data_IF_984941016019
#
_entry.id   IF_984941016019
#
_cell.length_a   1.000
_cell.length_b   1.000
_cell.length_c   1.000
_cell.angle_alpha   90.00
_cell.angle_beta   90.00
_cell.angle_gamma   90.00
#
_symmetry.space_group_name_H-M   'P 1'
#
loop_
_entity.id
_entity.type
_entity.pdbx_description
1 polymer ?
#
# COMPACT_ATOMS: atom_id res chain seq x y z
N UNK A 1 100.66 37.44 17.66
CA UNK A 1 99.70 37.53 16.86
C UNK A 1 98.45 37.31 17.86
N UNK A 2 98.18 38.34 18.44
CA UNK A 2 97.14 39.25 18.04
C UNK A 2 95.80 39.06 17.19
N UNK A 3 94.91 39.52 18.14
CA UNK A 3 93.87 39.96 18.26
C UNK A 3 92.32 39.35 17.24
N UNK A 4 90.96 39.70 18.33
CA UNK A 4 89.88 40.48 18.01
C UNK A 4 88.46 39.62 17.37
N UNK A 5 87.62 39.61 17.77
CA UNK A 5 86.18 39.09 17.76
C UNK A 5 85.46 40.57 15.96
N UNK A 6 84.94 40.69 15.56
CA UNK A 6 83.32 39.83 15.86
C UNK A 6 82.27 39.75 15.03
N UNK A 7 81.15 38.73 14.95
CA UNK A 7 79.42 39.62 14.57
C UNK A 7 79.58 39.37 12.96
N UNK A 8 78.54 38.68 12.69
CA UNK A 8 77.34 39.19 11.78
C UNK A 8 75.92 38.43 11.87
N UNK A 9 75.12 38.88 11.74
CA UNK A 9 73.29 39.32 11.99
C UNK A 9 72.49 38.27 11.39
N UNK A 10 71.59 37.81 10.89
CA UNK A 10 70.33 37.15 10.85
C UNK A 10 69.75 37.11 9.54
N UNK A 11 69.04 37.10 8.91
CA UNK A 11 67.81 36.74 8.72
C UNK A 11 66.69 35.69 8.10
N UNK A 12 65.60 35.15 7.79
CA UNK A 12 64.34 35.84 8.53
C UNK A 12 63.38 34.78 9.13
N UNK A 13 62.14 34.74 9.93
CA UNK A 13 61.58 33.99 10.01
C UNK A 13 60.43 33.89 8.87
N UNK A 14 59.68 32.39 8.52
CA UNK A 14 58.73 31.95 8.03
C UNK A 14 57.49 31.71 9.43
N UNK A 15 57.13 32.50 8.60
CA UNK A 15 55.37 32.02 9.11
C UNK A 15 54.63 31.29 8.66
N UNK A 16 53.89 30.44 9.94
CA UNK A 16 52.18 29.72 8.78
C UNK A 16 52.79 28.64 8.67
N UNK A 17 51.71 27.54 9.46
CA UNK A 17 50.66 27.10 8.91
C UNK A 17 49.97 26.11 9.93
N UNK A 18 48.75 26.62 10.56
CA UNK A 18 48.40 25.31 11.36
C UNK A 18 47.27 24.15 10.56
N UNK A 19 47.21 22.86 10.82
CA UNK A 19 46.59 22.22 9.78
C UNK A 19 45.58 22.20 10.73
N UNK A 20 44.61 22.84 10.10
CA UNK A 20 42.92 23.02 10.39
C UNK A 20 42.38 22.09 9.15
N UNK A 21 41.16 21.33 9.76
CA UNK A 21 40.50 20.51 8.79
C UNK A 21 40.53 19.23 8.92
N UNK A 22 39.82 18.36 9.63
CA UNK A 22 39.47 17.32 9.49
C UNK A 22 37.92 17.64 8.54
N UNK A 23 37.80 16.28 7.44
CA UNK A 23 36.19 16.77 6.32
C UNK A 23 35.29 16.67 7.16
N UNK A 24 34.79 17.67 7.13
CA UNK A 24 33.00 17.54 7.76
C UNK A 24 32.42 16.50 6.96
N UNK A 25 31.53 15.44 8.04
CA UNK A 25 30.68 14.96 7.42
C UNK A 25 29.61 15.19 6.66
N UNK A 26 29.31 15.72 5.65
CA UNK A 26 27.81 16.19 5.22
C UNK A 26 26.91 15.30 5.25
N UNK A 27 26.28 15.61 6.07
CA UNK A 27 25.59 15.06 6.70
C UNK A 27 23.76 15.28 5.77
N UNK A 28 23.52 14.67 4.40
CA UNK A 28 22.67 15.16 3.58
C UNK A 28 21.21 14.75 4.33
N UNK A 29 20.44 15.93 4.43
CA UNK A 29 19.03 15.67 5.13
C UNK A 29 17.96 14.36 4.00
N UNK A 30 17.94 13.89 4.27
CA UNK A 30 17.15 13.41 3.17
C UNK A 30 15.46 13.38 3.25
N UNK A 31 15.15 14.30 4.79
CA UNK A 31 14.05 14.73 4.97
C UNK A 31 13.92 16.64 5.39
N UNK A 32 14.22 17.39 4.02
CA UNK A 32 14.10 18.34 4.46
C UNK A 32 12.99 19.19 5.80
N UNK A 33 13.78 19.95 6.63
CA UNK A 33 13.12 20.75 7.73
C UNK A 33 12.62 21.95 6.90
N UNK A 34 11.61 21.92 6.66
CA UNK A 34 10.89 23.61 5.83
C UNK A 34 11.15 24.39 6.76
N UNK A 35 11.17 26.01 6.39
CA UNK A 35 11.34 26.78 7.49
C UNK A 35 9.79 27.21 8.25
N UNK A 36 9.79 27.75 9.62
CA UNK A 36 8.83 28.00 10.52
C UNK A 36 7.88 29.08 9.38
N UNK A 37 7.26 28.82 9.06
CA UNK A 37 6.59 30.29 7.94
C UNK A 37 5.50 30.45 8.71
N UNK A 38 5.35 31.20 9.59
CA UNK A 38 3.45 32.18 10.00
C UNK A 38 3.48 32.72 8.55
N UNK A 39 2.46 32.75 8.10
CA UNK A 39 1.70 34.01 7.54
C UNK A 39 -0.17 33.08 7.56
N UNK A 40 -0.99 34.05 7.53
CA UNK A 40 -2.42 33.81 7.70
C UNK A 40 -2.73 33.32 6.38
N UNK A 41 -3.10 32.46 5.42
CA UNK A 41 -4.09 32.33 4.76
C UNK A 41 -5.44 30.93 4.75
N UNK A 42 -7.00 32.00 4.72
CA UNK A 42 -7.51 30.81 5.38
C UNK A 42 -7.95 29.40 4.70
N UNK A 43 -7.73 28.54 5.21
CA UNK A 43 -8.31 26.93 5.07
C UNK A 43 -9.73 27.13 4.73
N UNK A 44 -10.07 26.20 3.79
CA UNK A 44 -11.53 26.01 3.83
C UNK A 44 -12.00 24.76 4.66
N UNK A 45 -11.92 25.11 6.36
CA UNK A 45 -12.34 24.34 7.80
C UNK A 45 -13.97 24.49 7.27
N UNK A 46 -14.53 22.90 7.55
CA UNK A 46 -15.98 22.57 7.80
C UNK A 46 -16.39 22.37 6.72
N UNK A 47 -17.18 21.16 6.39
CA UNK A 47 -17.91 20.24 6.55
C UNK A 47 -17.98 18.78 6.18
N UNK A 48 -17.53 18.23 7.15
CA UNK A 48 -17.57 16.54 7.64
C UNK A 48 -17.77 16.12 9.09
N UNK A 49 -18.64 17.08 9.46
CA UNK A 49 -18.96 16.37 11.08
C UNK A 49 -20.47 15.90 11.16
N UNK A 50 -21.24 14.64 10.69
CA UNK A 50 -22.26 14.32 11.22
C UNK A 50 -22.48 12.91 10.34
N UNK A 51 -21.28 11.58 11.51
CA UNK A 51 -21.99 10.42 11.58
C UNK A 51 -20.36 9.74 11.80
N UNK A 52 -20.26 9.04 13.11
CA UNK A 52 -19.42 8.80 13.69
C UNK A 52 -18.26 7.80 13.18
N UNK A 53 -17.20 7.52 12.97
CA UNK A 53 -16.21 6.85 12.98
C UNK A 53 -16.98 5.24 12.93
N UNK A 54 -17.11 4.53 11.37
CA UNK A 54 -17.29 3.21 11.28
C UNK A 54 -15.74 2.62 11.80
N UNK A 55 -15.96 2.09 13.18
CA UNK A 55 -14.76 1.37 13.93
C UNK A 55 -14.52 0.07 12.82
N UNK A 56 -12.89 0.27 11.94
CA UNK A 56 -12.52 -1.09 11.28
C UNK A 56 -12.21 -2.34 12.45
N UNK A 57 -12.18 -3.83 12.30
CA UNK A 57 -12.02 -4.66 13.22
C UNK A 57 -10.59 -4.69 13.24
N UNK A 58 -9.70 -3.55 12.74
CA UNK A 58 -8.54 -3.90 13.11
C UNK A 58 -7.92 -2.74 12.52
N UNK A 59 -6.45 -2.54 12.68
CA UNK A 59 -5.58 -1.39 11.65
C UNK A 59 -5.88 -1.46 10.31
N UNK A 60 -6.01 0.06 9.68
CA UNK A 60 -6.49 0.38 8.53
C UNK A 60 -5.52 1.42 8.02
N UNK A 61 -4.91 1.51 6.52
CA UNK A 61 -4.44 3.25 6.08
C UNK A 61 -5.77 3.51 5.81
N UNK A 62 -5.57 4.92 6.12
CA UNK A 62 -6.65 6.03 6.34
C UNK A 62 -5.82 7.25 5.50
N UNK A 63 -4.45 7.29 5.16
CA UNK A 63 -4.72 8.36 4.25
C UNK A 63 -2.93 7.66 2.80
N UNK A 64 -3.07 7.85 1.90
CA UNK A 64 -2.14 7.58 0.46
C UNK A 64 -1.40 8.96 0.80
N UNK A 65 -0.15 8.66 0.76
CA UNK A 65 1.11 9.98 0.34
C UNK A 65 1.83 10.06 -0.42
N UNK A 66 1.94 10.58 -1.66
CA UNK A 66 2.45 10.55 -3.12
C UNK A 66 3.07 11.82 -3.49
N UNK A 67 4.32 11.80 -2.14
CA UNK A 67 4.81 13.18 -2.50
C UNK A 67 6.06 13.53 -3.58
N UNK A 68 6.05 12.44 -4.38
CA UNK A 68 7.15 12.21 -5.73
C UNK A 68 6.55 10.88 -6.23
N UNK A 69 5.51 10.60 -7.12
CA UNK A 69 5.85 9.38 -7.59
C UNK A 69 5.01 9.42 -8.64
N UNK A 70 5.82 8.77 -9.74
CA UNK A 70 4.81 9.00 -11.24
C UNK A 70 4.75 10.03 -11.43
N UNK A 71 2.96 10.21 -12.22
CA UNK A 71 2.59 11.51 -12.18
C UNK A 71 2.40 12.43 -10.92
N UNK A 72 2.60 11.90 -9.72
CA UNK A 72 2.06 12.71 -8.49
C UNK A 72 2.83 13.67 -7.94
N UNK A 73 2.66 14.72 -7.28
CA UNK A 73 3.76 15.55 -6.62
C UNK A 73 2.94 16.34 -5.37
N UNK A 74 3.24 16.43 -4.54
CA UNK A 74 2.92 16.26 -3.14
C UNK A 74 1.20 16.12 -2.94
N UNK A 75 1.05 15.32 -3.26
CA UNK A 75 -0.46 14.29 -3.23
C UNK A 75 -1.02 13.85 -2.00
N UNK A 76 -2.01 14.00 -1.29
CA UNK A 76 -2.41 13.32 -0.01
C UNK A 76 -4.09 12.96 -0.10
N UNK A 77 -4.10 11.48 -0.16
CA UNK A 77 -5.30 10.85 -0.50
C UNK A 77 -6.27 10.37 1.01
N UNK A 78 -7.35 10.59 0.91
CA UNK A 78 -7.70 10.29 2.12
C UNK A 78 -8.20 8.89 1.66
N UNK A 79 -8.79 7.80 2.68
CA UNK A 79 -8.78 6.57 2.20
C UNK A 79 -9.78 6.36 3.47
N UNK A 80 -10.86 5.91 2.85
CA UNK A 80 -12.71 5.45 3.80
C UNK A 80 -12.95 4.23 3.49
N UNK A 81 -13.80 3.74 4.11
CA UNK A 81 -14.32 2.10 3.88
C UNK A 81 -14.67 2.18 2.78
N UNK A 82 -14.78 2.56 1.48
CA UNK A 82 -15.27 2.20 0.07
C UNK A 82 -14.53 3.67 -0.49
N UNK A 83 -13.67 3.69 -1.06
CA UNK A 83 -13.03 4.74 -2.00
C UNK A 83 -12.64 4.91 -3.01
N UNK A 84 -13.28 5.76 -3.84
CA UNK A 84 -12.80 5.70 -5.51
C UNK A 84 -12.31 6.69 -5.93
N UNK A 85 -11.06 6.47 -6.73
CA UNK A 85 -10.53 7.43 -7.43
C UNK A 85 -11.08 7.96 -8.70
N UNK A 86 -11.24 9.19 -8.96
CA UNK A 86 -11.75 9.74 -10.44
C UNK A 86 -10.86 10.63 -11.02
N UNK A 87 -11.37 10.95 -11.92
CA UNK A 87 -10.54 11.13 -13.14
C UNK A 87 -10.47 11.45 -14.24
N UNK A 88 -10.10 12.42 -15.56
CA UNK A 88 -9.70 11.90 -16.28
C UNK A 88 -8.68 10.82 -17.28
N UNK A 89 -8.70 10.41 -18.22
CA UNK A 89 -7.08 9.68 -18.74
C UNK A 89 -5.99 10.42 -18.59
N UNK A 90 -4.88 9.89 -18.01
CA UNK A 90 -3.84 10.17 -17.14
C UNK A 90 -3.75 10.77 -15.97
N UNK A 91 -4.70 10.75 -15.48
CA UNK A 91 -4.97 11.88 -13.92
C UNK A 91 -3.74 11.16 -13.17
N UNK A 92 -3.28 9.66 -13.24
CA UNK A 92 -2.98 8.68 -12.56
C UNK A 92 -3.18 8.26 -11.11
N UNK A 93 -5.06 7.63 -11.60
CA UNK A 93 -6.23 7.01 -10.43
C UNK A 93 -5.18 5.17 -10.50
N UNK A 94 -4.19 4.83 -11.47
CA UNK A 94 -3.77 3.96 -11.96
C UNK A 94 -2.64 3.45 -10.84
N UNK A 95 -2.00 4.77 -10.93
CA UNK A 95 -0.91 5.12 -10.22
C UNK A 95 -0.87 5.11 -8.72
N UNK A 96 -1.68 5.80 -8.44
CA UNK A 96 -2.15 6.19 -7.11
C UNK A 96 -2.53 4.28 -6.56
N UNK A 97 -3.41 3.46 -7.19
CA UNK A 97 -3.51 2.50 -6.90
C UNK A 97 -2.47 1.60 -6.41
N UNK A 98 -1.06 1.52 -7.49
CA UNK A 98 -0.08 0.99 -7.65
C UNK A 98 0.57 1.37 -6.67
N UNK A 99 1.19 2.80 -6.47
CA UNK A 99 1.80 2.64 -5.07
C UNK A 99 1.17 2.38 -4.01
N UNK A 100 -0.40 1.84 -3.43
CA UNK A 100 -0.50 1.66 -2.51
C UNK A 100 -0.40 -0.06 -2.58
N UNK A 101 -0.44 -0.97 -3.33
CA UNK A 101 -0.39 -1.97 -3.87
C UNK A 101 1.15 -2.26 -3.17
N UNK A 102 2.18 -1.09 -4.04
CA UNK A 102 3.81 -1.41 -3.36
C UNK A 102 4.10 -0.91 -1.89
N UNK A 103 3.35 -0.33 -1.35
CA UNK A 103 3.38 -0.19 -0.21
C UNK A 103 2.95 -1.51 0.90
N UNK A 104 2.10 -2.13 0.60
CA UNK A 104 1.67 -3.60 0.69
C UNK A 104 2.53 -4.57 0.53
N UNK A 105 3.20 -4.80 -0.27
CA UNK A 105 4.14 -5.77 -0.38
C UNK A 105 5.34 -5.53 0.17
N UNK A 106 5.88 -3.99 0.39
CA UNK A 106 6.95 -3.45 0.92
C UNK A 106 6.83 -3.94 2.79
N UNK A 107 5.20 -3.66 3.13
CA UNK A 107 4.99 -4.35 4.61
C UNK A 107 4.80 -5.56 4.66
N UNK A 108 4.79 -6.47 3.71
CA UNK A 108 4.49 -7.71 3.61
C UNK A 108 6.17 -8.13 3.78
N UNK A 109 6.93 -7.72 3.59
CA UNK A 109 8.55 -7.84 3.63
C UNK A 109 8.95 -8.57 2.12
N UNK A 110 8.82 -7.81 1.39
CA UNK A 110 9.07 -8.44 -0.55
C UNK A 110 10.18 -7.12 -0.44
N UNK A 111 11.33 -7.37 -1.34
CA UNK A 111 12.35 -6.81 -1.56
C UNK A 111 11.99 -5.98 -2.79
N UNK A 112 12.72 -4.53 -2.75
CA UNK A 112 12.67 -3.54 -3.46
C UNK A 112 12.18 -4.04 -4.92
N UNK A 113 13.68 -4.95 -5.53
CA UNK A 113 13.22 -5.16 -7.06
C UNK A 113 12.23 -6.08 -7.60
N UNK A 114 11.71 -6.47 -6.39
CA UNK A 114 10.61 -7.66 -6.96
C UNK A 114 9.57 -6.66 -6.87
N UNK A 115 9.47 -5.14 -6.17
CA UNK A 115 8.13 -4.68 -6.23
C UNK A 115 8.17 -3.21 -7.21
N UNK A 116 9.18 -3.46 -7.32
CA UNK A 116 9.53 -2.20 -8.24
C UNK A 116 10.44 -2.56 -9.57
N UNK A 117 9.93 -3.22 -10.48
CA UNK A 117 10.67 -4.01 -11.48
C UNK A 117 10.95 -2.78 -12.38
N UNK A 118 10.45 -2.06 -12.49
CA UNK A 118 10.96 -0.28 -13.01
C UNK A 118 10.56 0.70 -12.41
N UNK A 119 11.83 0.64 -11.94
CA UNK A 119 11.53 1.61 -10.46
C UNK A 119 11.73 3.39 -10.89
N UNK A 120 12.36 3.02 -12.74
CA UNK A 120 12.31 4.69 -13.25
C UNK A 120 11.39 4.91 -14.13
N UNK A 121 9.92 4.14 -13.96
CA UNK A 121 9.02 4.27 -14.02
C UNK A 121 7.86 5.27 -13.38
N UNK A 122 8.71 4.78 -11.92
CA UNK A 122 7.52 5.46 -10.48
C UNK A 122 8.73 6.66 -10.66
N UNK A 123 9.81 7.23 -10.63
CA UNK A 123 10.57 8.40 -10.70
C UNK A 123 9.44 9.62 -11.63
N UNK A 124 9.12 10.79 -10.84
CA UNK A 124 8.73 11.72 -11.99
C UNK A 124 9.38 12.29 -13.44
N UNK A 125 8.73 12.00 -14.02
CA UNK A 125 9.22 12.35 -15.49
C UNK A 125 9.85 13.84 -15.51
N UNK A 126 9.69 14.98 -14.81
CA UNK A 126 10.36 16.13 -14.94
C UNK A 126 11.48 16.06 -13.65
N UNK A 127 11.67 15.11 -13.16
CA UNK A 127 12.75 14.79 -11.92
C UNK A 127 14.00 15.00 -12.37
N UNK A 128 14.72 16.24 -12.04
CA UNK A 128 16.65 15.97 -12.36
C UNK A 128 16.89 15.34 -11.70
N UNK A 129 17.77 14.45 -12.41
CA UNK A 129 19.13 13.91 -11.66
C UNK A 129 19.56 14.82 -10.61
N UNK A 130 20.55 14.73 -9.78
CA UNK A 130 21.40 15.53 -8.82
C UNK A 130 22.82 15.73 -9.16
N UNK A 131 23.60 16.31 -8.85
CA UNK A 131 25.13 16.17 -9.76
C UNK A 131 25.99 14.94 -9.31
N UNK A 132 25.23 13.79 -8.63
CA UNK A 132 25.75 12.75 -8.70
C UNK A 132 24.78 11.50 -9.65
N UNK A 133 23.75 11.95 -10.40
CA UNK A 133 23.13 11.25 -11.70
C UNK A 133 21.93 10.30 -10.62
N UNK A 134 21.18 10.83 -9.25
CA UNK A 134 20.67 10.09 -8.57
C UNK A 134 19.44 10.75 -8.77
N UNK A 135 18.29 9.66 -8.66
CA UNK A 135 17.05 9.78 -9.14
C UNK A 135 16.26 9.11 -8.86
N UNK A 136 14.89 9.37 -7.48
CA UNK A 136 14.29 8.79 -7.13
C UNK A 136 12.91 9.20 -6.52
N UNK A 137 11.85 8.62 -6.09
CA UNK A 137 10.54 8.66 -5.57
C UNK A 137 10.20 8.72 -4.18
N UNK A 138 9.16 9.52 -3.41
CA UNK A 138 9.01 9.54 -2.00
C UNK A 138 7.15 8.84 -2.29
N UNK A 139 6.71 7.97 -1.77
CA UNK A 139 5.26 7.19 -1.44
C UNK A 139 5.74 7.25 0.10
N UNK A 140 4.26 7.39 1.01
CA UNK A 140 4.11 7.11 2.29
C UNK A 140 2.58 6.76 2.67
N UNK A 141 2.07 6.50 4.23
CA UNK A 141 0.96 6.15 4.11
C UNK A 141 0.61 6.34 5.71
N UNK A 142 -0.63 6.88 6.04
CA UNK A 142 -1.25 6.69 7.58
C UNK A 142 -1.80 5.76 7.30
N UNK A 143 -1.89 4.93 8.92
CA UNK A 143 -2.46 4.15 9.64
C UNK A 143 -3.31 4.34 10.58
N UNK A 144 -4.10 4.14 11.22
CA UNK A 144 -5.17 4.57 12.06
C UNK A 144 -5.14 2.91 12.96
N UNK A 145 -5.70 2.66 14.15
CA UNK A 145 -5.38 1.46 15.15
C UNK A 145 -5.65 1.86 16.64
N UNK A 146 -4.86 0.56 17.11
CA UNK A 146 -4.70 0.80 18.58
C UNK A 146 -3.63 1.71 19.12
N UNK A 147 -2.50 2.15 18.40
CA UNK A 147 -1.67 3.00 18.27
C UNK A 147 -1.97 4.25 18.23
N UNK A 148 -3.25 4.31 17.60
CA UNK A 148 -3.59 5.92 17.06
C UNK A 148 -3.19 5.98 15.78
N UNK A 149 -2.72 7.40 15.19
CA UNK A 149 -2.52 7.39 13.88
C UNK A 149 -0.60 7.10 13.78
N UNK A 150 -0.23 6.27 12.93
CA UNK A 150 0.67 6.06 12.49
C UNK A 150 0.85 6.39 11.26
N UNK A 151 2.56 7.54 10.73
CA UNK A 151 2.59 7.68 9.61
C UNK A 151 4.13 7.11 9.57
N UNK A 152 3.94 6.57 8.02
CA UNK A 152 5.25 6.33 7.46
C UNK A 152 5.70 7.02 6.19
N UNK A 153 6.53 7.08 6.42
CA UNK A 153 7.07 8.02 5.15
C UNK A 153 8.10 7.36 4.28
N UNK A 154 8.54 6.94 3.29
CA UNK A 154 9.64 5.75 2.40
C UNK A 154 10.41 6.80 1.10
N UNK A 155 11.46 7.03 1.20
CA UNK A 155 12.21 7.91 0.04
C UNK A 155 13.31 6.43 -0.70
N UNK A 156 12.74 6.17 -2.00
CA UNK A 156 13.68 5.29 -2.35
C UNK A 156 14.29 6.02 -3.80
N UNK A 157 15.53 5.36 -3.43
CA UNK A 157 16.58 5.84 -5.20
C UNK A 157 15.84 4.89 -5.79
N UNK A 158 15.57 5.51 -7.22
CA UNK A 158 15.94 4.55 -8.56
C UNK A 158 16.57 4.35 -9.29
N UNK A 159 17.60 5.08 -9.16
CA UNK A 159 18.64 5.80 -10.33
C UNK A 159 20.07 5.96 -9.27
N UNK A 160 21.28 5.48 -9.72
CA UNK A 160 21.72 4.13 -10.21
C UNK A 160 21.47 3.31 -9.86
N UNK A 161 21.25 3.23 -9.06
CA UNK A 161 20.87 1.80 -7.92
C UNK A 161 19.98 2.15 -6.85
N UNK A 162 18.96 0.64 -7.54
CA UNK A 162 17.69 0.83 -6.97
C UNK A 162 17.71 0.61 -4.61
N UNK A 163 17.33 1.51 -4.10
CA UNK A 163 17.64 1.42 -2.72
C UNK A 163 17.27 1.99 -2.16
N UNK A 164 16.36 1.92 -0.71
CA UNK A 164 15.70 3.05 0.01
C UNK A 164 17.00 3.84 0.66
N UNK A 165 16.74 4.72 0.67
CA UNK A 165 17.73 5.76 0.98
C UNK A 165 16.90 6.49 1.93
N UNK A 166 15.91 6.66 2.90
CA UNK A 166 15.36 7.12 4.28
C UNK A 166 13.84 6.46 4.04
N UNK A 167 13.60 6.61 5.58
CA UNK A 167 12.51 6.05 5.54
C UNK A 167 12.11 6.72 7.40
N UNK A 168 10.63 7.25 7.35
CA UNK A 168 10.58 7.54 8.63
C UNK A 168 9.17 7.09 9.45
N UNK A 169 9.27 6.54 10.50
CA UNK A 169 7.83 6.48 10.82
C UNK A 169 7.69 6.95 12.53
N UNK A 170 6.80 7.64 12.21
CA UNK A 170 6.17 8.54 13.30
C UNK A 170 4.56 8.35 13.95
N UNK A 171 4.79 8.39 15.48
CA UNK A 171 3.30 8.05 15.74
C UNK A 171 3.50 8.87 17.61
N UNK A 172 1.89 8.86 18.30
CA UNK A 172 1.99 9.75 18.77
C UNK A 172 2.68 11.39 19.28
N UNK A 173 3.09 11.75 17.96
CA UNK A 173 3.51 12.69 18.20
C UNK A 173 5.51 12.52 18.01
N UNK A 174 6.12 11.13 18.35
CA UNK A 174 6.92 11.07 18.08
C UNK A 174 7.99 10.42 16.62
N UNK A 175 9.14 10.71 16.93
CA UNK A 175 10.04 10.02 15.32
C UNK A 175 10.01 8.72 15.93
N UNK A 176 9.83 7.26 15.66
CA UNK A 176 9.38 6.27 16.02
C UNK A 176 11.02 5.16 15.20
N UNK A 177 11.06 5.58 14.07
CA UNK A 177 12.03 5.13 13.74
C UNK A 177 12.50 6.13 12.21
N UNK A 178 14.06 6.50 11.54
CA UNK A 178 14.59 7.64 10.95
C UNK A 178 15.49 6.03 10.31
N UNK A 179 16.05 6.22 9.53
CA UNK A 179 16.35 5.42 8.21
C UNK A 179 17.32 6.26 7.01
N UNK A 180 18.96 6.95 7.06
CA UNK A 180 19.60 7.29 6.20
C UNK A 180 20.66 6.19 5.64
N UNK A 181 21.08 6.38 4.34
CA UNK A 181 22.30 6.04 3.62
C UNK A 181 22.71 6.93 4.19
N UNK A 182 24.11 6.64 4.86
CA UNK A 182 24.82 7.07 5.21
C UNK A 182 27.01 6.41 4.62
N UNK A 183 26.51 5.16 3.91
CA UNK A 183 28.13 5.18 3.16
C UNK A 183 27.02 4.02 2.11
N UNK A 184 27.24 4.79 0.92
CA UNK A 184 26.60 4.52 -0.64
C UNK A 184 27.07 3.28 -1.36
N UNK A 185 28.38 3.07 -0.43
CA UNK A 185 29.20 1.77 -0.87
C UNK A 185 28.79 0.60 -0.37
N UNK A 186 27.99 0.63 0.75
CA UNK A 186 27.39 -0.33 1.76
C UNK A 186 25.71 -1.10 0.88
N UNK A 187 25.35 -2.17 0.97
CA UNK A 187 23.70 -2.47 0.71
C UNK A 187 22.70 -2.01 2.01
N UNK A 188 23.37 -1.49 2.90
CA UNK A 188 22.67 -1.00 4.07
C UNK A 188 22.50 0.46 4.57
N UNK A 189 21.23 1.11 5.01
CA UNK A 189 21.11 2.08 5.70
C UNK A 189 21.01 2.11 7.23
N UNK A 190 21.81 3.17 7.82
CA UNK A 190 21.77 3.41 8.94
C UNK A 190 20.22 3.35 9.65
N UNK A 191 19.72 2.81 10.38
CA UNK A 191 18.82 3.35 11.43
C UNK A 191 18.67 3.48 12.61
N UNK A 192 18.11 4.31 13.04
CA UNK A 192 18.02 4.77 14.61
C UNK A 192 16.51 4.85 15.28
N UNK A 193 16.24 3.70 16.06
CA UNK A 193 15.05 3.81 16.24
C UNK A 193 14.62 4.91 18.26
N UNK A 194 13.56 4.81 18.60
CA UNK A 194 13.40 5.69 19.70
C UNK A 194 12.96 4.46 20.70
N UNK A 195 13.52 5.03 21.83
CA UNK A 195 13.28 3.89 23.19
C UNK A 195 12.82 4.40 24.59
N UNK A 196 13.39 5.92 24.23
CA UNK A 196 12.37 6.85 25.91
C UNK A 196 14.01 6.30 26.93
N UNK A 197 15.21 5.72 26.64
CA UNK A 197 15.53 4.83 27.45
C UNK A 197 16.92 6.24 27.61
N UNK A 198 18.02 5.72 28.72
CA UNK A 198 18.85 6.37 28.68
C UNK A 198 20.16 6.56 28.13
N UNK A 199 19.76 6.22 26.92
CA UNK A 199 20.41 6.36 25.64
C UNK A 199 18.78 6.95 24.46
N UNK A 200 18.67 8.13 23.66
CA UNK A 200 17.37 8.08 23.37
C UNK A 200 16.66 7.75 22.14
N UNK A 201 17.91 6.79 21.48
CA UNK A 201 17.82 6.19 20.17
C UNK A 201 18.89 5.06 20.32
N UNK A 202 18.31 3.73 19.80
CA UNK A 202 18.89 2.86 19.46
C UNK A 202 19.50 2.43 17.89
N UNK A 203 20.80 2.84 17.85
CA UNK A 203 21.32 3.02 16.05
C UNK A 203 21.69 0.76 15.59
N UNK A 204 21.72 1.00 14.66
CA UNK A 204 21.70 -0.31 14.01
C UNK A 204 21.99 -0.18 12.36
N UNK A 205 22.60 -1.11 11.58
CA UNK A 205 22.27 -0.93 9.72
C UNK A 205 21.59 -2.17 9.50
N UNK A 206 20.49 -1.81 8.94
CA UNK A 206 19.49 -2.70 8.67
C UNK A 206 19.52 -2.81 7.17
N UNK A 207 19.48 -3.32 6.36
CA UNK A 207 19.14 -3.87 4.61
C UNK A 207 18.69 -2.34 3.87
N UNK A 208 19.13 -2.38 2.89
CA UNK A 208 18.37 -0.88 1.85
C UNK A 208 17.49 -1.44 0.79
N UNK A 209 17.13 -2.69 0.87
CA UNK A 209 16.15 -3.55 0.15
C UNK A 209 14.65 -3.96 0.71
N UNK A 210 14.79 -3.88 1.94
CA UNK A 210 13.95 -4.16 2.58
C UNK A 210 13.47 -2.92 3.84
N UNK A 211 11.61 -2.43 3.65
CA UNK A 211 11.26 -1.83 4.54
C UNK A 211 11.36 -1.88 6.23
N UNK A 212 12.35 -0.99 6.66
CA UNK A 212 13.15 -1.31 7.80
C UNK A 212 11.52 -1.20 8.70
N UNK A 213 10.83 -0.57 8.79
CA UNK A 213 9.42 -0.73 9.66
C UNK A 213 9.02 -2.47 9.81
N UNK A 214 9.03 -3.07 8.78
CA UNK A 214 8.66 -4.72 8.87
C UNK A 214 9.96 -5.35 9.14
N UNK A 215 10.72 -4.60 9.50
CA UNK A 215 11.89 -5.57 10.18
C UNK A 215 12.17 -5.19 12.02
N UNK A 216 11.78 -3.77 12.60
CA UNK A 216 11.30 -3.52 13.80
C UNK A 216 11.03 -5.00 14.87
N UNK A 217 9.82 -5.44 14.30
CA UNK A 217 9.16 -6.62 15.71
C UNK A 217 10.68 -7.38 15.52
N UNK A 218 11.40 -8.13 14.85
CA UNK A 218 12.64 -8.54 14.74
C UNK A 218 13.59 -8.34 15.49
N UNK A 219 13.96 -6.59 15.56
CA UNK A 219 15.11 -6.43 15.87
C UNK A 219 14.82 -5.50 17.32
N UNK A 220 13.48 -5.30 17.64
CA UNK A 220 13.74 -3.99 19.22
C UNK A 220 13.32 -5.31 20.08
N UNK A 221 14.01 -4.93 21.32
CA UNK A 221 14.02 -5.66 22.29
C UNK A 221 12.56 -5.15 23.20
N UNK A 222 11.87 -4.34 23.32
CA UNK A 222 10.82 -4.07 23.85
C UNK A 222 10.83 -4.05 25.43
N UNK A 223 12.03 -3.56 25.86
CA UNK A 223 12.21 -3.13 26.72
C UNK A 223 12.03 -2.01 27.78
N UNK A 224 12.26 -0.93 27.20
CA UNK A 224 11.28 0.29 27.38
C UNK A 224 10.22 0.57 26.92
N UNK A 225 9.43 2.14 27.21
CA UNK A 225 8.43 2.36 26.93
C UNK A 225 8.42 2.75 25.54
N UNK A 226 9.46 3.80 25.31
CA UNK A 226 9.72 4.02 23.74
C UNK A 226 9.46 2.92 22.86
N UNK A 227 10.35 1.59 23.47
CA UNK A 227 10.58 0.71 22.66
C UNK A 227 9.40 -0.07 22.26
N UNK A 228 8.47 -0.62 23.22
CA UNK A 228 7.15 -1.00 23.11
C UNK A 228 5.82 0.36 22.07
N UNK A 229 6.55 1.52 22.12
CA UNK A 229 6.23 2.06 20.92
C UNK A 229 6.14 2.17 19.83
N UNK A 230 7.70 1.80 19.44
CA UNK A 230 7.93 1.53 18.55
C UNK A 230 7.42 0.40 17.90
N UNK A 231 7.28 -0.80 18.31
CA UNK A 231 6.52 -2.17 18.14
C UNK A 231 5.45 -2.15 18.03
N UNK A 232 4.51 -1.11 18.56
CA UNK A 232 3.22 -1.10 18.48
C UNK A 232 3.24 -0.18 17.06
N UNK A 233 3.33 1.10 17.43
CA UNK A 233 3.22 1.41 15.77
C UNK A 233 3.82 0.86 14.62
N UNK A 234 4.87 -0.26 14.40
CA UNK A 234 5.42 -1.17 13.44
C UNK A 234 4.18 -2.19 12.83
N UNK A 235 4.00 -2.85 14.28
CA UNK A 235 3.35 -3.92 13.94
C UNK A 235 1.76 -3.31 13.60
N UNK A 236 0.89 -2.09 13.97
CA UNK A 236 -0.03 -1.53 13.09
C UNK A 236 0.21 -1.48 12.00
N UNK A 237 1.34 -0.48 11.77
CA UNK A 237 1.76 -0.26 10.11
C UNK A 237 1.24 -2.30 9.23
N UNK A 238 2.22 -2.57 9.62
CA UNK A 238 2.72 -3.80 8.89
C UNK A 238 1.20 -4.46 8.81
N UNK A 239 0.36 -4.60 9.91
CA UNK A 239 -0.76 -5.80 9.69
C UNK A 239 -1.64 -4.78 8.94
N UNK A 240 -2.05 -3.50 8.85
CA UNK A 240 -2.78 -3.08 7.84
C UNK A 240 -1.89 -2.69 6.52
N UNK A 241 -1.16 -2.42 5.98
CA UNK A 241 -0.51 -3.16 4.84
C UNK A 241 -0.34 -5.07 4.36
N UNK A 242 0.10 -5.71 5.06
CA UNK A 242 -0.11 -7.33 4.81
C UNK A 242 -1.83 -7.31 4.71
N UNK A 243 -2.89 -7.09 4.78
CA UNK A 243 -4.09 -6.71 5.07
C UNK A 243 -4.65 -6.24 3.69
N UNK A 244 -4.16 -6.03 2.33
CA UNK A 244 -4.20 -5.37 1.09
C UNK A 244 -4.14 -6.84 0.08
N UNK A 245 -5.55 -7.11 -0.88
CA UNK A 245 -5.62 -7.81 -2.01
C UNK A 245 -5.63 -7.38 -3.33
N UNK A 246 -4.96 -7.03 -4.21
CA UNK A 246 -5.09 -6.64 -5.44
C UNK A 246 -5.84 -7.55 -6.37
N UNK A 247 -7.11 -7.11 -6.47
CA UNK A 247 -7.89 -7.80 -7.53
C UNK A 247 -8.16 -6.97 -8.66
N UNK A 248 -7.61 -7.56 -9.85
CA UNK A 248 -7.68 -7.35 -11.54
C UNK A 248 -8.21 -9.08 -11.75
N UNK A 249 -9.67 -9.04 -12.05
CA UNK A 249 -10.35 -9.99 -12.56
C UNK A 249 -10.22 -10.42 -14.15
N UNK A 250 -9.60 -11.18 -14.99
CA UNK A 250 -9.27 -11.15 -16.38
C UNK A 250 -9.94 -12.06 -17.12
N UNK A 251 -11.18 -12.01 -17.43
CA UNK A 251 -12.30 -12.57 -17.74
C UNK A 251 -11.20 -13.96 -19.20
N UNK A 252 -10.79 -13.28 -19.93
CA UNK A 252 -10.38 -14.27 -20.64
C UNK A 252 -9.50 -15.41 -20.22
N UNK A 253 -9.04 -15.31 -18.73
CA UNK A 253 -8.20 -16.56 -18.14
C UNK A 253 -9.20 -16.68 -17.24
N UNK A 254 -10.39 -16.27 -17.07
CA UNK A 254 -11.46 -17.38 -15.75
C UNK A 254 -12.19 -18.29 -16.69
N UNK A 255 -12.28 -18.00 -17.87
CA UNK A 255 -13.39 -19.17 -18.77
C UNK A 255 -12.59 -20.45 -18.61
N UNK A 256 -11.69 -20.98 -18.92
CA UNK A 256 -11.15 -21.99 -18.76
C UNK A 256 -10.98 -23.04 -17.55
N UNK A 257 -11.40 -24.55 -17.44
CA UNK A 257 -11.04 -25.06 -16.60
C UNK A 257 -9.87 -25.11 -15.70
N UNK A 258 -9.77 -25.25 -14.16
CA UNK A 258 -8.78 -24.89 -13.55
C UNK A 258 -8.59 -26.15 -12.24
N UNK A 259 -7.06 -26.37 -12.33
CA UNK A 259 -6.87 -27.53 -11.56
C UNK A 259 -7.44 -27.22 -9.88
N UNK A 260 -7.92 -28.12 -9.46
CA UNK A 260 -7.94 -28.12 -7.86
C UNK A 260 -6.51 -27.71 -7.06
N UNK A 261 -7.02 -26.69 -6.27
CA UNK A 261 -5.89 -26.35 -5.81
C UNK A 261 -6.51 -25.87 -4.50
N UNK A 262 -5.54 -24.92 -3.86
CA UNK A 262 -5.96 -24.62 -2.47
C UNK A 262 -7.39 -23.91 -2.76
N UNK A 263 -7.59 -23.22 -3.56
CA UNK A 263 -8.91 -22.62 -3.86
C UNK A 263 -8.70 -20.94 -3.09
N UNK A 264 -7.80 -20.33 -2.95
CA UNK A 264 -7.22 -19.26 -2.57
C UNK A 264 -7.11 -18.51 -3.58
N UNK A 265 -8.55 -17.73 -4.35
CA UNK A 265 -8.39 -16.80 -5.05
C UNK A 265 -7.16 -15.83 -5.46
N UNK A 266 -6.61 -15.97 -6.65
CA UNK A 266 -5.58 -15.13 -6.91
C UNK A 266 -5.66 -13.69 -7.60
N UNK A 267 -4.81 -13.32 -7.72
CA UNK A 267 -4.95 -11.38 -8.13
C UNK A 267 -5.75 -11.05 -9.80
N UNK A 268 -5.80 -12.28 -10.39
CA UNK A 268 -5.83 -12.23 -12.10
C UNK A 268 -7.50 -13.07 -12.18
N UNK A 269 -8.13 -13.87 -10.33
CA UNK A 269 -8.65 -14.27 -10.58
C UNK A 269 -9.16 -15.47 -11.58
N UNK A 270 -8.09 -15.64 -12.10
CA UNK A 270 -7.89 -17.23 -13.53
C UNK A 270 -8.65 -18.15 -12.67
N UNK A 271 -8.59 -18.44 -11.19
CA UNK A 271 -8.74 -19.96 -10.21
C UNK A 271 -10.56 -19.54 -9.70
N UNK A 272 -11.31 -18.95 -11.04
CA UNK A 272 -12.45 -18.54 -10.14
C UNK A 272 -13.05 -19.78 -9.93
N UNK A 273 -13.33 -20.93 -10.25
CA UNK A 273 -13.85 -21.89 -10.19
C UNK A 273 -13.05 -22.82 -8.74
N UNK A 274 -11.94 -22.99 -8.92
CA UNK A 274 -11.62 -23.80 -7.25
C UNK A 274 -12.07 -22.66 -6.04
N UNK A 275 -12.13 -21.27 -6.16
CA UNK A 275 -12.14 -20.53 -5.50
C UNK A 275 -14.01 -20.60 -5.12
N UNK A 276 -14.98 -20.89 -5.69
CA UNK A 276 -16.35 -20.92 -5.66
C UNK A 276 -16.10 -22.33 -5.08
N UNK A 277 -15.46 -23.33 -5.29
CA UNK A 277 -15.51 -24.74 -4.51
C UNK A 277 -15.17 -24.73 -3.12
N UNK A 278 -14.58 -24.32 -2.85
CA UNK A 278 -13.91 -23.51 -1.19
C UNK A 278 -15.00 -22.87 -0.81
N UNK A 279 -15.66 -21.66 -1.43
CA UNK A 279 -16.38 -20.97 -0.56
C UNK A 279 -17.65 -22.02 -1.00
N UNK A 280 -17.98 -22.57 -1.31
CA UNK A 280 -19.14 -23.49 -1.76
C UNK A 280 -19.14 -24.40 -0.02
N UNK A 281 -18.17 -25.16 0.07
CA UNK A 281 -18.04 -26.12 1.37
C UNK A 281 -17.52 -25.47 2.72
N UNK A 282 -16.89 -24.33 2.41
CA UNK A 282 -16.69 -23.84 3.71
C UNK A 282 -17.55 -22.38 4.29
N UNK A 283 -18.64 -22.47 3.70
CA UNK A 283 -19.55 -21.43 4.41
C UNK A 283 -20.87 -21.49 3.63
N UNK A 284 -21.68 -22.15 3.88
CA UNK A 284 -23.41 -21.65 2.91
C UNK A 284 -23.73 -20.33 3.11
N UNK A 285 -23.46 -20.30 3.80
CA UNK A 285 -23.97 -18.58 4.20
C UNK A 285 -23.04 -17.85 3.25
N UNK A 286 -22.42 -17.57 3.01
CA UNK A 286 -21.09 -16.93 1.97
C UNK A 286 -21.54 -17.37 1.11
N UNK A 287 -21.88 -18.39 0.48
CA UNK A 287 -22.30 -19.09 -0.86
C UNK A 287 -23.69 -18.47 -1.24
N UNK A 288 -24.65 -18.57 -0.49
CA UNK A 288 -26.10 -17.54 -0.87
C UNK A 288 -25.64 -16.66 -1.02
N UNK A 289 -25.09 -16.14 -0.47
CA UNK A 289 -25.10 -14.17 -0.60
C UNK A 289 -24.35 -14.18 -1.81
N UNK A 290 -23.44 -14.93 -2.46
CA UNK A 290 -22.99 -14.71 -3.86
C UNK A 290 -23.41 -15.24 -4.79
N UNK A 291 -24.52 -16.05 -4.46
CA UNK A 291 -25.87 -16.47 -5.54
C UNK A 291 -26.68 -15.55 -5.73
N UNK A 292 -26.85 -14.67 -4.62
CA UNK A 292 -27.74 -13.24 -4.60
C UNK A 292 -27.08 -12.11 -4.93
N UNK A 293 -25.75 -12.32 -4.88
CA UNK A 293 -24.90 -11.20 -5.75
C UNK A 293 -25.17 -11.85 -7.64
N UNK A 294 -24.66 -12.80 -7.74
CA UNK A 294 -24.82 -13.32 -8.76
C UNK A 294 -26.31 -12.89 -9.84
N UNK A 295 -26.98 -12.92 -9.02
CA UNK A 295 -28.94 -12.63 -9.24
C UNK A 295 -28.76 -11.25 -10.03
N UNK A 296 -28.30 -10.43 -9.08
CA UNK A 296 -28.44 -9.23 -9.41
C UNK A 296 -27.56 -8.44 -10.10
N UNK A 297 -26.25 -9.24 -10.68
CA UNK A 297 -25.31 -8.75 -11.82
C UNK A 297 -25.41 -9.74 -13.16
N UNK A 298 -25.43 -10.79 -13.35
CA UNK A 298 -25.60 -11.47 -14.24
C UNK A 298 -26.72 -11.41 -15.28
N UNK A 299 -26.69 -11.94 -16.48
CA UNK A 299 -28.29 -11.52 -17.00
C UNK A 299 -29.00 -12.90 -16.89
N UNK A 300 -30.58 -12.61 -17.20
CA UNK A 300 -31.24 -13.65 -16.33
C UNK A 300 -31.26 -13.81 -15.33
N UNK A 301 -32.26 -14.65 -14.82
CA UNK A 301 -32.18 -16.04 -13.46
C UNK A 301 -31.00 -16.27 -13.67
N UNK A 302 -30.66 -16.33 -12.03
CA UNK A 302 -29.20 -16.90 -11.39
C UNK A 302 -30.02 -18.01 -10.36
N UNK A 303 -30.19 -19.31 -10.24
CA UNK A 303 -30.73 -20.04 -9.47
C UNK A 303 -29.11 -20.66 -8.13
N UNK A 304 -28.56 -20.96 -8.39
CA UNK A 304 -27.34 -21.42 -8.45
C UNK A 304 -25.75 -20.91 -8.44
N UNK A 305 -24.62 -21.56 -8.12
CA UNK A 305 -23.77 -21.56 -8.85
C UNK A 305 -22.91 -22.42 -8.01
N UNK A 306 -22.52 -23.54 -8.92
CA UNK A 306 -21.86 -24.69 -8.70
C UNK A 306 -20.20 -24.90 -9.63
N UNK A 307 -19.34 -25.71 -9.58
CA UNK A 307 -18.50 -26.29 -9.60
C UNK A 307 -18.53 -27.78 -10.32
N UNK A 308 -18.24 -28.33 -11.21
CA UNK A 308 -18.32 -29.46 -11.86
C UNK A 308 -16.66 -29.94 -11.79
N UNK A 309 -16.45 -31.47 -11.46
CA UNK A 309 -15.11 -32.05 -11.45
C UNK A 309 -15.11 -32.24 -12.99
N UNK A 310 -14.21 -32.40 -13.85
CA UNK A 310 -13.87 -32.78 -15.09
C UNK A 310 -13.55 -33.98 -15.18
N UNK A 311 -13.18 -35.29 -15.69
CA UNK A 311 -12.79 -36.41 -16.05
C UNK A 311 -11.07 -36.63 -15.00
N UNK A 312 -10.48 -35.46 -16.12
CA UNK A 312 -9.19 -35.19 -15.95
C UNK A 312 -8.82 -34.92 -14.53
N UNK A 313 -9.62 -34.23 -13.28
CA UNK A 313 -9.76 -33.81 -11.97
C UNK A 313 -9.90 -32.37 -12.24
N UNK A 314 -9.58 -31.61 -13.48
CA UNK A 314 -9.94 -30.19 -13.51
C UNK A 314 -11.40 -29.21 -13.07
N UNK A 315 -11.68 -28.24 -12.50
CA UNK A 315 -12.59 -27.80 -11.96
C UNK A 315 -13.28 -26.75 -13.13
N UNK A 316 -14.62 -26.81 -13.40
CA UNK A 316 -15.22 -25.91 -14.21
C UNK A 316 -16.66 -25.31 -13.84
N UNK A 317 -16.19 -23.78 -12.86
CA UNK A 317 -17.52 -23.40 -12.75
C UNK A 317 -18.98 -23.06 -13.55
N UNK A 318 -20.16 -23.34 -12.81
CA UNK A 318 -21.09 -23.07 -13.83
C UNK A 318 -22.26 -21.90 -12.96
N UNK A 319 -23.33 -21.03 -13.56
CA UNK A 319 -23.95 -20.69 -13.26
C UNK A 319 -25.49 -21.58 -13.45
N UNK A 320 -25.82 -22.05 -12.08
CA UNK A 320 -27.86 -22.05 -11.95
C UNK A 320 -28.71 -21.34 -12.73
N UNK A 321 -29.19 -21.50 -13.64
CA UNK A 321 -30.33 -21.12 -14.33
C UNK A 321 -31.88 -21.68 -14.18
N UNK A 322 -32.60 -21.09 -14.26
CA UNK A 322 -34.28 -21.76 -14.49
C UNK A 322 -34.16 -22.83 -15.02
N UNK A 323 -35.54 -23.69 -14.40
CA UNK A 323 -35.39 -25.35 -14.94
C UNK A 323 -34.23 -25.96 -15.39
N UNK A 324 -33.70 -25.67 -14.43
CA UNK A 324 -32.82 -26.81 -13.61
C UNK A 324 -31.30 -26.75 -14.98
N UNK A 325 -30.86 -25.89 -15.69
CA UNK A 325 -30.16 -25.74 -16.60
C UNK A 325 -28.90 -24.93 -15.92
N UNK A 326 -27.44 -25.42 -16.41
CA UNK A 326 -26.33 -24.84 -15.75
C UNK A 326 -25.51 -24.94 -17.22
N UNK A 327 -25.03 -22.99 -16.56
CA UNK A 327 -24.60 -22.53 -17.98
C UNK A 327 -22.94 -22.53 -17.65
N UNK A 328 -21.92 -22.87 -18.48
CA UNK A 328 -20.59 -23.08 -17.99
C UNK A 328 -20.19 -21.12 -17.85
N UNK A 329 -19.52 -21.15 -16.60
CA UNK A 329 -19.02 -19.82 -16.61
C UNK A 329 -17.98 -18.91 -17.87
N UNK A 330 -17.61 -20.23 -18.11
CA UNK A 330 -16.77 -19.88 -19.95
C UNK A 330 -18.01 -19.17 -20.84
N UNK A 331 -19.28 -19.27 -20.62
CA UNK A 331 -19.98 -18.34 -21.99
C UNK A 331 -20.41 -17.36 -21.28
N UNK A 332 -20.02 -16.73 -20.14
CA UNK A 332 -20.99 -15.47 -19.56
C UNK A 332 -20.27 -14.21 -20.33
N UNK A 333 -20.56 -13.52 -20.28
CA UNK A 333 -19.83 -11.50 -20.72
C UNK A 333 -18.92 -11.55 -19.90
N UNK A 334 -17.83 -10.77 -20.25
CA UNK A 334 -16.60 -10.48 -19.91
C UNK A 334 -17.15 -9.16 -18.61
N UNK A 335 -18.56 -8.68 -18.50
CA UNK A 335 -18.98 -7.96 -17.56
C UNK A 335 -19.39 -8.81 -16.22
N UNK A 336 -20.01 -9.82 -16.56
CA UNK A 336 -20.86 -10.77 -15.81
C UNK A 336 -19.61 -11.75 -14.95
N UNK A 337 -18.87 -12.00 -15.45
CA UNK A 337 -17.33 -12.74 -14.99
C UNK A 337 -16.57 -12.13 -13.98
N UNK A 338 -16.22 -10.32 -14.59
CA UNK A 338 -15.92 -9.36 -13.52
C UNK A 338 -16.71 -9.17 -12.23
N UNK A 339 -17.54 -8.77 -12.57
CA UNK A 339 -18.90 -9.11 -11.49
C UNK A 339 -18.64 -9.76 -10.56
N UNK A 340 -18.98 -11.31 -11.08
CA UNK A 340 -18.81 -12.65 -10.16
C UNK A 340 -17.93 -12.26 -9.25
N UNK A 341 -16.54 -12.20 -9.98
CA UNK A 341 -14.73 -12.44 -9.21
C UNK A 341 -15.04 -10.97 -7.87
N UNK A 342 -15.31 -9.72 -8.16
CA UNK A 342 -15.33 -8.59 -7.61
C UNK A 342 -16.33 -9.27 -6.00
N UNK A 343 -17.33 -10.14 -6.60
CA UNK A 343 -18.37 -10.23 -5.60
C UNK A 343 -17.92 -11.09 -4.77
N UNK A 344 -17.44 -12.30 -5.36
CA UNK A 344 -16.85 -13.64 -4.75
C UNK A 344 -15.83 -12.11 -3.45
N UNK A 345 -14.55 -11.62 -4.34
CA UNK A 345 -13.73 -10.78 -3.02
C UNK A 345 -14.26 -10.68 -2.27
N UNK A 346 -15.62 -9.62 -2.03
CA UNK A 346 -16.11 -8.85 -1.54
C UNK A 346 -16.39 -9.54 -0.17
N UNK A 347 -17.67 -10.64 -0.29
CA UNK A 347 -17.97 -11.24 0.42
C UNK A 347 -17.09 -12.68 0.71
N UNK A 348 -15.40 -12.50 0.46
CA UNK A 348 -14.80 -13.77 0.61
C UNK A 348 -13.63 -13.07 2.18
N UNK A 349 -13.80 -13.76 3.37
CA UNK A 349 -12.73 -13.30 3.93
C UNK A 349 -11.29 -13.65 3.54
N UNK A 350 -10.36 -13.05 4.92
CA UNK A 350 -9.12 -13.22 3.87
C UNK A 350 -8.64 -14.35 4.04
N UNK A 351 -9.08 -15.97 4.62
CA UNK A 351 -9.25 -17.43 4.47
C UNK A 351 -9.27 -18.11 2.67
N UNK A 352 -9.72 -17.25 2.24
CA UNK A 352 -10.09 -17.44 0.83
C UNK A 352 -9.42 -16.72 -0.35
N UNK A 353 -9.18 -15.42 0.44
CA UNK A 353 -7.56 -14.27 -0.69
C UNK A 353 -6.50 -15.07 -0.85
N UNK A 354 -5.91 -15.03 -1.82
CA UNK A 354 -4.70 -15.31 -2.41
C UNK A 354 -3.53 -14.31 -1.46
N UNK A 355 -3.89 -13.89 -0.20
CA UNK A 355 -2.92 -12.50 0.59
C UNK A 355 -1.97 -13.78 2.12
N UNK A 356 -1.05 -13.00 2.09
CA UNK A 356 -0.65 -13.05 3.44
C UNK A 356 -1.16 -12.26 4.40
N UNK A 357 -2.08 -12.74 4.95
CA UNK A 357 -2.55 -12.12 5.97
C UNK A 357 -1.89 -12.45 7.20
N UNK A 358 -1.51 -11.05 8.07
CA UNK A 358 -0.86 -11.34 9.46
C UNK A 358 -1.60 -12.71 10.00
N UNK A 359 -0.71 -14.07 9.99
CA UNK A 359 -1.98 -15.12 10.55
C UNK A 359 -1.45 -14.81 12.37
N UNK A 360 -0.47 -14.44 12.77
CA UNK A 360 -0.52 -14.09 14.02
C UNK A 360 -1.74 -13.31 14.46
N UNK A 361 -1.94 -12.25 13.78
CA UNK A 361 -3.56 -11.45 14.43
C UNK A 361 -4.33 -12.33 14.42
N UNK A 362 -5.41 -12.51 15.21
CA UNK A 362 -6.94 -13.30 14.92
C UNK A 362 -7.68 -12.71 14.18
N UNK A 363 -8.15 -12.97 12.81
CA UNK A 363 -8.87 -12.89 12.15
C UNK A 363 -10.32 -12.07 12.19
N UNK A 364 -10.99 -11.79 13.17
CA UNK A 364 -12.07 -10.98 14.07
C UNK A 364 -11.15 -9.56 14.26
N UNK A 365 -9.92 -9.58 14.14
CA UNK A 365 -8.65 -8.46 14.24
C UNK A 365 -8.69 -7.81 12.57
N UNK A 366 -8.57 -8.30 12.01
CA UNK A 366 -7.82 -8.25 10.08
C UNK A 366 -9.25 -7.25 9.91
N UNK A 367 -8.64 -6.19 9.40
CA UNK A 367 -9.44 -5.64 8.11
C UNK A 367 -8.99 -5.57 6.96
N UNK A 368 -9.44 -6.40 5.84
CA UNK A 368 -9.04 -6.92 4.49
C UNK A 368 -9.63 -5.45 3.34
N UNK A 369 -7.97 -5.17 3.21
CA UNK A 369 -8.05 -3.79 1.69
C UNK A 369 -8.71 -4.71 0.50
N UNK A 370 -9.39 -4.57 -0.37
CA UNK A 370 -9.15 -4.83 -1.89
C UNK A 370 -8.53 -3.81 -2.47
N UNK A 371 -7.95 -3.78 -3.08
CA UNK A 371 -7.57 -3.01 -4.42
C UNK A 371 -8.08 -3.48 -5.73
N UNK A 372 -9.22 -2.45 -6.31
CA UNK A 372 -9.27 -2.77 -7.38
C UNK A 372 -9.68 -1.54 -9.04
N UNK A 373 -8.28 -1.80 -10.04
CA UNK A 373 -8.22 -0.62 -10.90
C UNK A 373 -9.16 -0.99 -11.59
N UNK A 374 -9.54 -0.03 -12.19
CA UNK A 374 -10.79 -0.37 -13.30
C UNK A 374 -11.76 -1.06 -12.32
N UNK A 375 -12.06 -0.79 -11.89
CA UNK A 375 -13.54 -1.23 -10.99
C UNK A 375 -14.87 -1.69 -12.16
N UNK A 376 -15.44 -0.26 -11.95
CA UNK A 376 -15.95 -0.55 -13.88
C UNK A 376 -15.98 -0.86 -15.09
N UNK A 377 -14.62 -1.69 -14.76
CA UNK A 377 -14.13 -2.05 -16.79
C UNK A 377 -15.53 -3.01 -16.69
N UNK A 378 -15.46 -2.82 -17.82
CA UNK A 378 -16.96 -3.81 -18.56
C UNK A 378 -17.94 -4.24 -17.99
N UNK A 379 -18.31 -3.24 -16.78
CA UNK A 379 -19.18 -3.05 -15.96
C UNK A 379 -20.51 -2.75 -16.71
N UNK A 380 -21.79 -2.86 -16.46
CA UNK A 380 -22.54 -1.54 -16.49
C UNK A 380 -23.58 -1.04 -15.48
N UNK A 381 -24.21 -0.13 -15.62
CA UNK A 381 -24.29 0.65 -14.43
C UNK A 381 -25.42 -0.66 -13.55
N UNK A 382 -25.70 -0.96 -13.79
CA UNK A 382 -26.76 -1.72 -12.66
C UNK A 382 -25.44 -2.47 -11.71
N UNK A 383 -24.47 -3.12 -12.73
CA UNK A 383 -23.52 -4.03 -11.94
C UNK A 383 -22.71 -3.86 -11.08
N UNK A 384 -22.78 -2.30 -11.57
CA UNK A 384 -21.20 -1.40 -10.70
C UNK A 384 -22.36 -0.76 -9.20
N UNK A 385 -23.07 -0.39 -9.75
CA UNK A 385 -24.27 0.25 -8.43
C UNK A 385 -24.54 -1.52 -7.37
N UNK A 386 -24.70 -2.47 -8.01
CA UNK A 386 -24.86 -3.68 -6.91
C UNK A 386 -23.44 -3.84 -6.63
N UNK A 387 -22.29 -3.99 -7.20
CA UNK A 387 -20.99 -3.96 -6.48
C UNK A 387 -20.82 -3.01 -5.07
N UNK A 388 -20.97 -1.57 -5.62
CA UNK A 388 -20.82 -0.47 -4.06
C UNK A 388 -22.02 -0.74 -2.87
N UNK A 389 -23.29 -0.95 -3.80
CA UNK A 389 -23.99 -1.06 -2.57
C UNK A 389 -23.44 -2.50 -1.51
N UNK A 390 -23.12 -3.61 -2.29
CA UNK A 390 -22.19 -4.93 -1.41
C UNK A 390 -21.10 -4.58 -0.54
N UNK A 391 -19.90 -3.58 -1.37
CA UNK A 391 -19.00 -3.07 -0.66
C UNK A 391 -19.87 -2.10 0.04
N UNK A 392 -20.08 -1.31 0.55
CA UNK A 392 -20.51 -0.63 1.55
C UNK A 392 -21.27 -1.56 2.54
N UNK A 393 -21.97 -2.28 2.40
CA UNK A 393 -22.88 -3.03 3.37
C UNK A 393 -21.87 -4.10 4.28
N UNK A 394 -20.68 -4.43 3.60
CA UNK A 394 -19.93 -5.21 4.03
C UNK A 394 -18.82 -4.55 4.88
N UNK A 395 -18.20 -3.30 4.64
CA UNK A 395 -17.53 -2.30 5.00
C UNK A 395 -17.99 -1.60 6.42
N UNK A 396 -19.71 -1.38 6.28
CA UNK A 396 -20.10 -1.27 7.61
C UNK A 396 -19.96 -2.14 8.31
N UNK A 397 -19.67 -3.41 8.80
CA UNK A 397 -19.37 -4.69 9.40
C UNK A 397 -17.87 -4.13 9.90
N UNK A 398 -17.10 -3.27 9.01
CA UNK A 398 -15.72 -3.29 9.79
C UNK A 398 -14.69 -3.72 8.82
N UNK A 399 -15.58 -5.52 8.14
CA UNK A 399 -14.76 -6.30 8.30
C UNK A 399 -13.78 -6.42 6.58
N UNK A 400 -14.04 -5.05 5.85
CA UNK A 400 -13.55 -5.02 4.71
C UNK A 400 -13.58 -3.49 3.82
N UNK A 401 -12.48 -3.18 3.30
CA UNK A 401 -12.57 -2.11 2.46
C UNK A 401 -12.15 -1.93 1.10
N UNK A 402 -13.17 -1.29 0.30
CA UNK A 402 -12.21 -1.47 -1.17
C UNK A 402 -12.06 -0.11 -1.39
N UNK A 403 -10.91 -0.10 -2.45
CA UNK A 403 -10.05 1.10 -2.51
C UNK A 403 -10.18 0.75 -4.07
N UNK A 404 -10.67 1.60 -5.06
CA UNK A 404 -11.07 1.58 -6.50
C UNK A 404 -10.42 2.79 -7.37
N UNK A 405 -10.24 2.32 -8.62
CA UNK A 405 -10.13 3.47 -9.84
C UNK A 405 -11.54 3.33 -10.55
N UNK A 406 -12.43 4.11 -10.99
CA UNK A 406 -13.39 4.17 -11.75
C UNK A 406 -13.06 5.11 -12.99
N UNK A 407 -14.22 5.27 -14.16
CA UNK A 407 -14.41 5.92 -14.86
C UNK A 407 -15.18 7.59 -15.23
N UNK A 408 -15.27 8.20 -15.39
CA UNK A 408 -16.14 9.42 -15.11
C UNK A 408 -17.66 9.19 -15.43
N UNK A 409 -17.96 8.51 -15.92
CA UNK A 409 -19.71 7.36 -15.54
C UNK A 409 -19.54 6.59 -14.37
N UNK A 410 -18.90 5.92 -14.00
CA UNK A 410 -18.77 5.21 -12.33
C UNK A 410 -18.42 5.86 -11.53
N UNK A 411 -17.83 7.24 -11.96
CA UNK A 411 -17.34 8.48 -10.45
C UNK A 411 -19.15 9.09 -10.71
N UNK A 412 -20.31 9.27 -11.42
CA UNK A 412 -20.65 9.92 -11.00
C UNK A 412 -21.95 8.86 -10.67
N UNK A 413 -22.05 7.60 -10.81
CA UNK A 413 -22.86 6.56 -10.04
C UNK A 413 -21.91 6.19 -8.58
N UNK A 414 -21.03 6.62 -8.42
CA UNK A 414 -20.16 6.40 -7.20
C UNK A 414 -21.00 7.40 -5.91
N UNK A 415 -21.29 8.89 -6.89
CA UNK A 415 -21.60 9.74 -5.85
C UNK A 415 -23.08 9.88 -5.33
N UNK A 416 -23.56 8.59 -6.37
CA UNK A 416 -25.45 8.59 -5.86
C UNK A 416 -25.11 7.70 -5.10
N UNK A 417 -24.08 7.03 -4.86
CA UNK A 417 -23.97 5.85 -3.50
C UNK A 417 -23.51 6.08 -2.15
N UNK A 418 -24.61 6.17 -1.03
CA UNK A 418 -24.22 6.47 0.34
C UNK A 418 -23.48 5.99 0.71
N UNK A 419 -22.43 6.14 1.18
CA UNK A 419 -21.15 5.55 1.89
C UNK A 419 -19.77 4.96 1.01
N UNK A 420 -20.20 5.98 0.02
CA UNK A 420 -18.90 5.73 -0.85
C UNK A 420 -18.32 6.89 -1.06
N UNK A 421 -16.82 7.06 -0.92
CA UNK A 421 -16.19 8.60 -0.87
C UNK A 421 -15.59 8.12 -2.30
N UNK A 422 -15.53 9.54 -3.13
CA UNK A 422 -14.79 10.01 -4.60
C UNK A 422 -13.77 11.13 -4.12
N UNK A 423 -12.85 10.08 -4.71
CA UNK A 423 -11.17 11.64 -4.88
C UNK A 423 -11.14 11.61 -6.11
N UNK A 424 -11.13 12.77 -6.79
CA UNK A 424 -11.24 12.93 -7.71
C UNK A 424 -9.38 13.77 -8.37
N UNK A 425 -9.33 12.96 -8.82
CA UNK A 425 -7.87 13.40 -9.00
C UNK A 425 -7.85 14.22 -10.92
N UNK A 426 -6.69 15.41 -10.54
CA UNK A 426 -6.67 16.24 -11.69
C UNK A 426 -5.46 15.90 -12.37
N UNK A 427 -5.57 16.06 -13.53
CA UNK A 427 -3.98 16.01 -14.47
C UNK A 427 -2.75 16.52 -14.32
#
# INVERSE_FOLDING_TARGET
MSALRPGTTPPPSARTSVPADAPAATGMSVFGDGPAATDTSARPEALWRSGGPVRSAGPVVTELRLSAFASHRGADFPIGPVTLFAGPGGSGKSSALRAYEALARLGGGDPLDEVFPDPAGCVPEGAAADGQGRRGFRIGCTTDGPAGPVRLDLAVQAEPTLRIVGERLTGGGEILLTTALRDPGRSTVQAAWHTAGAVPVTRAPLPDDRLGTALLPLRVAGRTEGQLQVLAAAEQMVVALRSVFACEPQPPRMRGPVPAGDGRLRRGCDNLAAALERTHTQCARRHARLVAAAHTGCAGPVTALGVERLADGLLHATVGRDGGRATPVGRLGDGELRYLALALVLLAGPGVLAVDAAGEVPSAMQTLTVLADGLDRDLDGRQLRGLLDLAVSIGAAGHLRLVGTVTEPGAVRARETAGVMVVDLKP
#
